data_IF_722136081003
#
_entry.id   IF_722136081003
#
_cell.length_a   1.000
_cell.length_b   1.000
_cell.length_c   1.000
_cell.angle_alpha   90.00
_cell.angle_beta   90.00
_cell.angle_gamma   90.00
#
_symmetry.space_group_name_H-M   'P 1'
#
loop_
_entity.id
_entity.type
_entity.pdbx_description
1 polymer ?
#
# COMPACT_ATOMS: atom_id res chain seq x y z
N UNK A 1 15.45 -6.23 -0.78
CA UNK A 1 15.13 -5.58 -1.81
C UNK A 1 16.28 -5.02 -2.69
N UNK A 2 17.77 -5.06 -2.06
CA UNK A 2 19.27 -5.40 -2.62
C UNK A 2 19.52 -6.24 -3.92
N UNK A 3 18.91 -7.20 -3.97
CA UNK A 3 19.12 -8.27 -4.47
C UNK A 3 18.49 -7.94 -6.09
N UNK A 4 16.98 -7.64 -5.74
CA UNK A 4 16.42 -7.11 -7.24
C UNK A 4 17.23 -5.64 -8.36
N UNK A 5 17.98 -4.93 -6.97
CA UNK A 5 17.95 -3.85 -7.81
C UNK A 5 19.53 -3.82 -8.54
N UNK A 6 20.26 -4.73 -7.91
CA UNK A 6 21.73 -5.87 -8.24
C UNK A 6 21.87 -6.39 -9.42
N UNK A 7 20.14 -7.05 -9.36
CA UNK A 7 19.96 -7.93 -10.85
C UNK A 7 19.66 -7.02 -12.00
N UNK A 8 18.69 -6.00 -11.51
CA UNK A 8 18.26 -4.94 -12.42
C UNK A 8 19.60 -4.55 -13.40
N UNK A 9 20.92 -4.24 -12.44
CA UNK A 9 21.29 -3.31 -13.18
C UNK A 9 22.43 -4.32 -13.78
N UNK A 10 22.68 -5.49 -13.47
CA UNK A 10 23.65 -6.82 -14.00
C UNK A 10 22.84 -6.87 -15.32
N UNK A 11 21.60 -7.40 -15.20
CA UNK A 11 20.64 -7.69 -16.36
C UNK A 11 21.13 -6.38 -17.85
N UNK A 12 21.92 -5.19 -17.31
CA UNK A 12 21.99 -4.35 -18.75
C UNK A 12 23.66 -4.62 -19.13
N UNK A 13 24.52 -5.35 -18.43
CA UNK A 13 26.00 -5.79 -18.57
C UNK A 13 26.22 -6.75 -19.77
N UNK A 14 26.45 -6.26 -21.00
CA UNK A 14 27.03 -6.96 -22.07
C UNK A 14 28.50 -6.99 -22.25
N UNK A 15 29.17 -7.78 -23.42
CA UNK A 15 30.57 -7.79 -23.57
C UNK A 15 30.83 -6.94 -24.43
N UNK A 16 29.69 -6.18 -25.06
CA UNK A 16 29.93 -5.31 -26.52
C UNK A 16 29.42 -3.35 -25.50
N UNK A 17 29.33 -3.60 -24.26
CA UNK A 17 29.45 -2.55 -23.02
C UNK A 17 30.27 -1.79 -22.71
N UNK A 18 30.60 -0.55 -22.89
CA UNK A 18 32.48 -0.07 -22.54
C UNK A 18 32.24 -0.21 -21.05
N UNK A 19 33.00 -0.86 -20.42
CA UNK A 19 33.61 -1.55 -19.02
C UNK A 19 33.69 -0.02 -18.20
N UNK A 20 32.97 0.05 -16.58
CA UNK A 20 32.87 1.10 -15.96
C UNK A 20 31.09 2.00 -16.55
N UNK A 21 30.68 1.77 -17.47
CA UNK A 21 29.55 2.50 -17.96
C UNK A 21 27.96 1.94 -16.67
N UNK A 22 28.44 0.64 -16.50
CA UNK A 22 27.05 0.09 -16.03
C UNK A 22 26.41 1.05 -14.91
N UNK A 23 25.20 0.42 -15.06
CA UNK A 23 24.33 1.20 -13.89
C UNK A 23 25.16 0.85 -12.07
N UNK A 24 24.76 2.46 -11.51
CA UNK A 24 25.82 2.71 -10.72
C UNK A 24 25.72 1.47 -8.87
N UNK A 25 26.21 1.01 -8.81
CA UNK A 25 26.56 -0.04 -7.67
C UNK A 25 25.40 0.44 -6.48
N UNK A 26 25.54 1.56 -6.10
CA UNK A 26 25.48 2.25 -4.89
C UNK A 26 23.57 2.64 -5.07
N UNK A 27 23.13 1.46 -4.49
CA UNK A 27 21.80 1.47 -3.85
C UNK A 27 21.20 2.65 -3.39
N UNK A 28 20.30 4.19 -3.61
CA UNK A 28 19.88 5.07 -2.79
C UNK A 28 19.17 4.28 -1.54
N UNK A 29 18.83 4.62 -0.52
CA UNK A 29 17.88 4.63 0.44
C UNK A 29 16.67 5.16 0.23
N UNK A 30 15.25 4.19 -0.09
CA UNK A 30 14.10 4.92 -0.20
C UNK A 30 13.41 5.40 0.61
N UNK A 31 13.68 6.13 1.13
CA UNK A 31 12.29 6.74 2.68
C UNK A 31 11.71 5.28 2.38
N UNK A 32 11.16 4.76 3.81
CA UNK A 32 9.77 3.69 4.43
C UNK A 32 8.66 4.55 4.01
N UNK A 33 7.69 3.39 3.27
CA UNK A 33 6.41 3.60 3.64
C UNK A 33 6.17 3.46 4.25
N UNK A 34 5.07 4.64 4.48
CA UNK A 34 4.17 4.68 5.47
C UNK A 34 2.65 3.68 5.54
N UNK A 35 1.63 3.21 6.64
CA UNK A 35 1.42 2.17 6.70
C UNK A 35 0.15 2.37 5.76
N UNK A 36 -0.03 3.67 5.40
CA UNK A 36 -1.23 3.99 4.32
C UNK A 36 -0.64 3.60 2.99
N UNK A 37 0.36 3.94 3.02
CA UNK A 37 1.50 3.52 1.58
C UNK A 37 1.56 2.05 1.35
N UNK A 38 1.91 1.33 2.34
CA UNK A 38 1.92 -0.11 2.77
C UNK A 38 0.65 -0.74 2.27
N UNK A 39 -0.56 -0.68 2.49
CA UNK A 39 -2.07 -0.81 2.19
C UNK A 39 -2.67 -0.74 1.15
N UNK A 40 -2.06 0.13 0.88
CA UNK A 40 -2.41 0.36 -1.01
C UNK A 40 -1.81 0.19 -1.69
N UNK A 41 -0.04 -0.83 -1.17
CA UNK A 41 0.67 -1.61 -1.90
C UNK A 41 0.30 -2.85 -2.10
N UNK A 42 -0.31 -3.17 -1.06
CA UNK A 42 -1.01 -4.48 -0.35
C UNK A 42 -2.33 -4.85 -1.38
N UNK A 43 -2.62 -3.66 -1.50
CA UNK A 43 -4.00 -3.96 -2.29
C UNK A 43 -4.05 -3.58 -3.60
N UNK A 44 -3.18 -2.88 -4.33
CA UNK A 44 -2.51 -3.27 -5.78
C UNK A 44 -2.34 -4.63 -6.07
N UNK A 45 -0.89 -5.17 -5.16
CA UNK A 45 -0.33 -6.28 -5.34
C UNK A 45 -1.28 -7.62 -5.21
N UNK A 46 -1.83 -7.63 -4.34
CA UNK A 46 -2.81 -9.02 -4.20
C UNK A 46 -4.21 -8.61 -4.34
N UNK A 47 -4.71 -7.37 -4.05
CA UNK A 47 -6.15 -7.23 -4.01
C UNK A 47 -6.91 -7.35 -2.60
N UNK A 48 -6.44 -7.89 -1.79
CA UNK A 48 -6.46 -7.62 -0.13
C UNK A 48 -5.63 -6.68 0.88
N UNK A 49 -5.78 -6.17 1.81
CA UNK A 49 -5.28 -5.67 2.67
C UNK A 49 -5.46 -6.89 4.16
N UNK A 50 -4.22 -7.31 4.15
CA UNK A 50 -4.04 -8.50 5.24
C UNK A 50 -4.44 -7.81 6.23
N UNK A 51 -3.42 -6.79 6.69
CA UNK A 51 -3.13 -5.96 8.10
C UNK A 51 -4.01 -5.14 8.70
N UNK A 52 -4.52 -4.26 7.69
CA UNK A 52 -5.32 -3.16 8.00
C UNK A 52 -6.56 -2.36 6.75
N UNK A 53 -7.12 -2.61 6.82
CA UNK A 53 -8.18 -1.86 5.85
C UNK A 53 -8.06 -0.28 5.75
N UNK A 54 -8.29 -0.17 3.85
CA UNK A 54 -8.13 1.26 4.35
C UNK A 54 -9.33 2.31 4.93
N UNK A 55 -10.61 1.91 5.52
CA UNK A 55 -11.73 2.69 5.81
C UNK A 55 -11.54 3.05 7.33
N UNK A 56 -10.17 1.83 8.15
CA UNK A 56 -9.84 1.96 9.18
C UNK A 56 -9.07 3.33 9.70
N UNK A 57 -8.37 3.71 8.54
CA UNK A 57 -7.59 4.81 8.87
C UNK A 57 -8.29 6.09 9.00
N UNK A 58 -9.49 6.05 8.32
CA UNK A 58 -10.56 7.16 8.81
C UNK A 58 -11.96 7.07 9.79
N UNK A 59 -11.05 5.86 10.66
CA UNK A 59 -12.43 5.50 11.48
C UNK A 59 -12.85 6.45 12.78
N UNK A 60 -12.18 7.12 13.34
CA UNK A 60 -12.04 8.39 14.13
C UNK A 60 -13.00 9.27 13.44
N UNK A 61 -12.83 9.73 11.84
CA UNK A 61 -13.36 10.96 10.69
C UNK A 61 -14.60 10.14 10.75
N UNK A 62 -15.10 9.07 10.63
CA UNK A 62 -16.54 7.95 9.79
C UNK A 62 -16.85 8.31 11.17
N UNK A 63 -16.18 8.16 11.98
CA UNK A 63 -17.47 8.05 13.85
C UNK A 63 -18.05 9.42 13.97
N UNK A 64 -17.01 10.32 13.46
CA UNK A 64 -17.60 11.92 14.03
C UNK A 64 -18.66 12.40 13.05
N UNK A 65 -18.91 11.65 11.96
CA UNK A 65 -19.80 12.00 10.85
C UNK A 65 -21.58 11.11 10.82
N UNK A 66 -21.33 10.33 12.18
CA UNK A 66 -22.30 9.36 12.55
C UNK A 66 -21.96 7.99 11.51
N UNK A 67 -21.14 7.86 10.81
CA UNK A 67 -21.54 6.31 10.08
C UNK A 67 -21.34 5.33 10.93
N UNK A 68 -22.48 4.45 9.95
CA UNK A 68 -22.88 3.54 11.07
C UNK A 68 -21.85 2.15 10.71
N UNK A 69 -20.77 1.64 10.93
CA UNK A 69 -20.59 0.32 10.47
C UNK A 69 -21.20 -0.99 10.18
N UNK A 70 -20.83 -1.66 9.65
CA UNK A 70 -21.73 -2.92 8.71
C UNK A 70 -21.83 -4.12 10.48
N UNK A 71 -20.85 -4.23 11.13
CA UNK A 71 -21.15 -4.81 12.41
C UNK A 71 -22.39 -4.51 13.01
N UNK A 72 -22.85 -3.03 12.89
CA UNK A 72 -24.05 -2.60 13.83
C UNK A 72 -25.06 -2.25 12.95
N UNK A 73 -25.41 -2.40 12.29
CA UNK A 73 -26.37 -2.58 11.11
C UNK A 73 -27.62 -3.18 11.96
N UNK A 74 -27.47 -4.24 12.29
CA UNK A 74 -28.39 -4.78 12.60
C UNK A 74 -29.12 -4.49 13.93
N UNK A 75 -28.32 -3.75 14.42
CA UNK A 75 -28.87 -2.94 15.81
C UNK A 75 -29.85 -2.10 15.59
N UNK A 76 -29.92 -1.40 14.78
CA UNK A 76 -30.68 0.04 14.16
C UNK A 76 -32.05 -0.58 13.97
N UNK A 77 -33.12 0.32 14.16
CA UNK A 77 -34.39 -0.25 13.98
C UNK A 77 -34.75 -0.05 12.62
N UNK A 78 -35.67 -1.12 12.19
CA UNK A 78 -36.19 -0.66 10.88
C UNK A 78 -36.75 0.36 10.33
N UNK A 79 -36.87 0.74 9.00
CA UNK A 79 -36.84 2.16 8.61
C UNK A 79 -35.90 3.39 8.49
N UNK A 80 -35.28 2.97 9.87
CA UNK A 80 -34.13 4.44 10.06
C UNK A 80 -33.00 4.31 8.92
N UNK A 81 -33.29 5.71 8.38
CA UNK A 81 -31.71 6.10 7.32
C UNK A 81 -30.89 6.13 8.36
N UNK A 82 -29.86 5.75 7.58
CA UNK A 82 -28.41 5.55 7.98
C UNK A 82 -27.17 6.21 6.89
N UNK A 83 -26.10 6.35 7.44
CA UNK A 83 -25.42 6.77 6.57
C UNK A 83 -24.13 5.78 6.63
N UNK A 84 -23.35 5.67 5.68
CA UNK A 84 -22.31 4.44 5.32
C UNK A 84 -21.31 4.14 4.66
N UNK A 85 -20.44 3.87 4.72
CA UNK A 85 -19.17 4.38 3.98
C UNK A 85 -18.51 3.04 3.80
#
# INVERSE_FOLDING_TARGET
>A
REGLWAAGAAASERPDRLPGVGSASHVPSLPGMTELELTAADGWATGVSPDRYPTEFLRENLDAMGVVPADRLLSVPDGTRVLVA
#
